data_IF_711035039645
#
_entry.id   IF_711035039645
#
_cell.length_a   1.000
_cell.length_b   1.000
_cell.length_c   1.000
_cell.angle_alpha   90.00
_cell.angle_beta   90.00
_cell.angle_gamma   90.00
#
_symmetry.space_group_name_H-M   'P 1'
#
loop_
_entity.id
_entity.type
_entity.pdbx_description
1 polymer ?
#
# COMPACT_ATOMS: atom_id res chain seq x y z
N UNK A 1 -3.95 4.11 -16.48
CA UNK A 1 -2.69 2.66 -16.50
C UNK A 1 -3.59 1.61 -16.07
N UNK A 2 -3.44 0.31 -16.90
CA UNK A 2 -3.95 -1.05 -16.32
C UNK A 2 -3.04 -1.51 -15.53
N UNK A 3 -2.98 -2.22 -14.55
CA UNK A 3 -1.46 -3.07 -13.67
C UNK A 3 -1.39 -3.94 -14.25
N UNK A 4 -0.38 -4.11 -14.83
CA UNK A 4 0.50 -5.29 -14.84
C UNK A 4 0.92 -5.95 -13.93
N UNK A 5 1.44 -7.46 -14.20
CA UNK A 5 2.01 -8.32 -13.47
C UNK A 5 3.37 -7.76 -12.94
N UNK A 6 3.95 -7.00 -13.10
CA UNK A 6 5.09 -6.70 -12.78
C UNK A 6 4.85 -5.20 -11.84
N UNK A 7 3.82 -4.49 -12.03
CA UNK A 7 3.16 -3.30 -11.53
C UNK A 7 2.73 -3.97 -9.75
N UNK A 8 1.91 -4.91 -10.07
CA UNK A 8 1.73 -5.84 -8.63
C UNK A 8 2.68 -6.59 -7.71
N UNK A 9 4.02 -7.67 -8.32
CA UNK A 9 4.94 -7.85 -8.10
C UNK A 9 5.43 -6.78 -7.24
N UNK A 10 5.73 -5.57 -7.46
CA UNK A 10 6.27 -4.41 -6.75
C UNK A 10 5.79 -3.94 -5.73
N UNK A 11 4.57 -3.73 -6.18
CA UNK A 11 3.54 -3.38 -4.95
C UNK A 11 3.97 -4.94 -3.70
N UNK A 12 3.09 -6.05 -3.92
CA UNK A 12 3.56 -6.84 -2.79
C UNK A 12 4.85 -7.02 -2.49
N UNK A 13 5.73 -6.96 -2.76
CA UNK A 13 6.98 -6.68 -2.43
C UNK A 13 7.56 -5.70 -1.25
N UNK A 14 6.45 -4.75 -1.77
CA UNK A 14 6.71 -3.85 -0.89
C UNK A 14 5.69 -3.50 0.57
N UNK A 15 4.58 -4.68 0.50
CA UNK A 15 3.82 -4.37 1.08
C UNK A 15 4.56 -5.79 2.47
N UNK A 16 5.09 -6.68 1.50
CA UNK A 16 5.86 -8.06 2.45
C UNK A 16 6.73 -7.44 3.33
N UNK A 17 7.76 -6.53 2.66
CA UNK A 17 8.81 -5.94 3.64
C UNK A 17 8.29 -4.81 4.91
N UNK A 18 6.70 -4.23 4.73
CA UNK A 18 6.47 -3.78 5.26
C UNK A 18 5.82 -4.44 6.62
N UNK A 19 4.80 -5.65 6.32
CA UNK A 19 4.61 -6.35 7.10
C UNK A 19 5.48 -7.45 8.02
N UNK A 20 7.08 -7.84 7.13
CA UNK A 20 7.71 -7.85 7.95
C UNK A 20 8.74 -7.15 9.31
N UNK A 21 8.63 -5.66 8.51
CA UNK A 21 9.24 -4.78 9.44
C UNK A 21 8.22 -4.80 10.75
N UNK A 22 6.76 -4.56 10.64
CA UNK A 22 6.39 -4.34 11.37
C UNK A 22 5.46 -5.60 12.53
N UNK A 23 6.04 -6.73 11.96
CA UNK A 23 5.42 -8.20 12.60
C UNK A 23 4.59 -8.88 12.53
N UNK A 24 4.11 -8.21 11.40
CA UNK A 24 2.58 -8.97 11.01
C UNK A 24 2.63 -9.90 9.88
N UNK A 25 1.68 -10.75 10.20
CA UNK A 25 1.30 -12.21 9.00
C UNK A 25 -0.17 -11.69 8.63
N UNK A 26 -0.23 -11.73 7.44
CA UNK A 26 -1.22 -11.99 6.79
C UNK A 26 -1.83 -13.67 6.79
N UNK A 27 -2.12 -14.15 6.78
CA UNK A 27 -3.38 -15.53 7.18
C UNK A 27 -4.34 -15.67 5.80
N UNK A 28 -3.91 -15.66 4.65
CA UNK A 28 -4.81 -15.84 3.91
C UNK A 28 -5.77 -17.30 3.35
N UNK A 29 -7.25 -17.12 4.06
CA UNK A 29 -7.73 -18.41 3.74
C UNK A 29 -7.97 -18.93 2.37
N UNK A 30 -8.32 -20.16 1.37
CA UNK A 30 -8.31 -20.13 0.34
C UNK A 30 -9.75 -19.68 -0.09
N UNK A 31 -9.69 -19.46 -0.88
CA UNK A 31 -11.51 -18.68 -1.46
C UNK A 31 -12.05 -18.86 -2.26
N UNK A 32 -12.31 -19.92 -2.73
CA UNK A 32 -13.42 -20.76 -3.82
C UNK A 32 -13.76 -19.31 -4.74
N UNK A 33 -13.90 -17.91 -4.47
CA UNK A 33 -14.66 -17.14 -5.31
C UNK A 33 -13.74 -16.52 -6.05
N UNK A 34 -12.16 -16.21 -5.30
CA UNK A 34 -11.19 -15.81 -5.85
C UNK A 34 -10.81 -16.43 -6.50
N UNK A 35 -10.50 -18.38 -6.85
CA UNK A 35 -10.48 -19.21 -6.95
C UNK A 35 -11.08 -18.99 -8.80
N UNK A 36 -12.40 -18.91 -8.77
CA UNK A 36 -13.07 -18.62 -9.70
C UNK A 36 -12.92 -17.29 -10.52
N UNK A 37 -13.00 -16.23 -9.58
CA UNK A 37 -12.65 -15.48 -10.72
C UNK A 37 -11.26 -15.32 -11.62
N UNK A 38 -10.10 -16.41 -10.70
CA UNK A 38 -8.63 -15.81 -11.64
C UNK A 38 -9.18 -16.54 -13.16
N UNK A 39 -9.87 -17.79 -13.50
CA UNK A 39 -9.93 -18.03 -14.82
C UNK A 39 -10.73 -16.56 -15.82
N UNK A 40 -11.30 -16.05 -15.37
CA UNK A 40 -11.30 -14.83 -16.52
C UNK A 40 -10.40 -13.25 -16.04
N UNK A 41 -9.68 -13.77 -15.34
CA UNK A 41 -8.80 -12.47 -13.97
C UNK A 41 -7.49 -13.16 -13.61
N UNK A 42 -6.79 -13.54 -14.49
CA UNK A 42 -5.46 -14.35 -14.14
C UNK A 42 -4.43 -13.59 -12.30
N UNK A 43 -4.59 -12.12 -12.62
CA UNK A 43 -4.28 -11.35 -12.32
C UNK A 43 -5.15 -11.39 -10.34
N UNK A 44 -5.99 -11.76 -10.43
CA UNK A 44 -7.04 -11.38 -9.68
C UNK A 44 -6.51 -11.63 -7.88
N UNK A 45 -6.31 -12.96 -8.19
CA UNK A 45 -5.58 -13.25 -6.48
C UNK A 45 -4.68 -12.74 -5.99
N UNK A 46 -3.63 -11.71 -6.76
CA UNK A 46 -2.92 -10.93 -6.17
C UNK A 46 -3.25 -9.80 -5.55
N UNK A 47 -3.97 -9.16 -6.79
CA UNK A 47 -4.77 -7.84 -6.51
C UNK A 47 -5.27 -7.87 -4.95
N UNK A 48 -6.12 -8.87 -4.95
CA UNK A 48 -6.96 -9.17 -3.76
C UNK A 48 -6.44 -9.23 -2.81
N UNK A 49 -4.92 -10.46 -2.75
CA UNK A 49 -3.96 -10.36 -1.27
C UNK A 49 -3.76 -9.16 -1.33
N UNK A 50 -2.71 -7.80 -1.91
CA UNK A 50 -2.50 -6.96 -2.11
C UNK A 50 -3.08 -5.98 -1.11
N UNK A 51 -4.84 -5.82 -1.47
CA UNK A 51 -5.59 -5.17 -0.64
C UNK A 51 -5.88 -5.61 0.54
N UNK A 52 -5.49 -6.84 1.17
CA UNK A 52 -5.66 -7.28 2.29
C UNK A 52 -4.52 -7.28 3.41
N UNK A 53 -3.35 -7.22 2.58
CA UNK A 53 -2.19 -6.65 2.90
C UNK A 53 -2.26 -5.34 3.19
N UNK A 54 -2.76 -4.17 2.42
CA UNK A 54 -2.44 -2.86 2.94
C UNK A 54 -3.96 -2.70 3.73
N UNK A 55 -4.85 -3.61 4.00
CA UNK A 55 -5.74 -3.10 4.82
C UNK A 55 -4.84 -3.64 6.86
N UNK A 56 -4.12 -4.33 6.30
CA UNK A 56 -3.58 -5.01 7.54
C UNK A 56 -2.33 -3.87 8.01
N UNK A 57 -1.97 -3.38 7.10
CA UNK A 57 -0.75 -2.28 7.61
C UNK A 57 -1.64 -1.53 7.90
N UNK A 58 -2.57 -0.63 7.23
CA UNK A 58 -3.62 0.29 7.42
C UNK A 58 -3.78 0.50 9.61
N UNK A 59 -4.76 -1.06 9.63
CA UNK A 59 -5.28 -1.27 10.83
C UNK A 59 -3.70 -1.20 12.44
N UNK A 60 -2.55 -1.46 11.80
CA UNK A 60 -1.44 -1.62 12.46
C UNK A 60 -1.48 0.27 12.41
N UNK A 61 -0.99 0.99 11.71
CA UNK A 61 -0.31 2.50 11.56
C UNK A 61 -1.19 3.42 11.94
N UNK A 62 -2.42 3.40 11.80
CA UNK A 62 -3.08 4.12 11.77
C UNK A 62 -3.54 5.42 13.36
N UNK A 63 -3.51 5.08 13.94
CA UNK A 63 -3.15 5.55 14.99
C UNK A 63 -1.85 5.15 16.39
N UNK A 64 -0.69 4.69 15.24
CA UNK A 64 0.65 4.47 16.26
C UNK A 64 1.55 5.50 15.21
N UNK A 65 1.94 6.64 15.62
CA UNK A 65 2.37 7.41 14.86
C UNK A 65 3.59 7.04 15.16
N UNK A 66 4.19 6.30 16.18
CA UNK A 66 5.51 6.23 16.48
C UNK A 66 6.38 4.82 15.19
N UNK A 67 5.62 4.03 15.38
CA UNK A 67 5.79 2.99 14.76
C UNK A 67 5.40 3.78 12.90
N UNK A 68 4.84 4.97 12.74
CA UNK A 68 5.21 4.79 11.31
C UNK A 68 6.33 5.84 11.14
N UNK A 69 6.28 6.45 11.92
CA UNK A 69 7.75 7.42 12.18
C UNK A 69 9.19 6.61 12.02
N UNK A 70 8.85 5.19 13.04
CA UNK A 70 10.37 4.63 12.74
C UNK A 70 10.33 3.58 11.29
N UNK A 71 9.36 2.95 10.90
CA UNK A 71 9.47 2.67 9.63
C UNK A 71 9.19 3.31 7.90
N UNK A 72 8.82 4.79 8.47
CA UNK A 72 8.97 5.87 7.53
C UNK A 72 9.33 5.53 6.29
N UNK A 73 10.27 5.06 5.66
CA UNK A 73 11.03 5.21 4.71
C UNK A 73 10.33 3.82 4.23
N UNK A 74 9.82 2.49 4.55
CA UNK A 74 9.25 1.27 4.26
C UNK A 74 7.64 1.81 3.84
N UNK A 75 6.88 2.25 4.78
CA UNK A 75 5.68 3.08 4.71
C UNK A 75 5.58 4.16 3.43
N UNK A 76 6.61 4.92 3.23
CA UNK A 76 6.49 6.13 1.70
C UNK A 76 6.99 5.14 0.80
N UNK A 77 7.46 4.05 0.58
CA UNK A 77 7.78 2.64 -0.45
C UNK A 77 6.82 2.03 -0.82
N UNK A 78 6.06 1.77 -0.07
CA UNK A 78 4.65 1.41 0.04
C UNK A 78 3.62 1.88 -0.90
N UNK A 79 3.78 3.52 -0.38
CA UNK A 79 3.02 4.19 -1.19
C UNK A 79 3.07 4.47 -2.67
N UNK A 80 4.28 4.26 -2.75
CA UNK A 80 5.27 5.05 -3.79
C UNK A 80 5.01 3.88 -5.34
N UNK A 81 5.20 2.48 -4.66
CA UNK A 81 4.79 1.67 -5.43
C UNK A 81 2.98 0.99 -6.02
N UNK A 82 2.07 1.77 -4.79
CA UNK A 82 0.98 1.56 -5.59
C UNK A 82 0.69 2.44 -6.25
N UNK A 83 0.69 1.76 -7.79
CA UNK A 83 0.47 2.47 -9.01
C UNK A 83 -0.99 2.28 -9.12
N UNK A 84 -1.76 1.80 -8.37
CA UNK A 84 -3.42 1.58 -8.82
C UNK A 84 -4.21 2.63 -8.40
N UNK A 85 -4.61 3.80 -9.61
CA UNK A 85 -5.48 4.96 -9.31
C UNK A 85 -6.64 4.51 -8.57
N UNK A 86 -7.02 3.12 -8.53
CA UNK A 86 -8.85 3.02 -7.94
C UNK A 86 -8.15 2.22 -6.21
N UNK A 87 -6.79 2.02 -6.18
CA UNK A 87 -6.18 1.79 -4.62
C UNK A 87 -6.52 3.23 -3.44
N UNK A 88 -7.48 2.22 -2.36
CA UNK A 88 -7.75 3.71 -1.19
C UNK A 88 -6.31 4.00 -0.63
N UNK A 89 -6.29 5.57 -0.69
CA UNK A 89 -4.72 5.78 -0.49
C UNK A 89 -4.67 6.04 1.22
N UNK A 90 -5.23 5.27 2.08
CA UNK A 90 -5.03 5.07 3.21
C UNK A 90 -3.85 5.40 4.06
N UNK A 91 -2.61 5.09 3.56
CA UNK A 91 -1.53 4.65 3.84
C UNK A 91 -1.01 6.26 3.05
N UNK A 92 -1.32 6.96 2.25
CA UNK A 92 -0.92 8.47 2.09
C UNK A 92 -1.55 9.45 3.15
N UNK A 93 -2.43 8.95 4.22
CA UNK A 93 -2.92 10.04 5.52
C UNK A 93 -2.09 9.03 6.59
N UNK A 94 -2.00 8.40 6.34
CA UNK A 94 -1.23 7.62 7.50
C UNK A 94 0.23 8.35 8.21
N UNK A 95 0.82 9.18 6.38
CA UNK A 95 2.22 9.44 6.30
C UNK A 95 1.82 10.75 7.49
N UNK A 96 0.97 11.56 5.84
CA UNK A 96 0.28 12.68 6.38
C UNK A 96 0.00 12.96 7.73
N UNK A 97 -0.78 12.19 8.67
CA UNK A 97 -0.81 12.76 10.36
C UNK A 97 0.30 12.09 11.03
N UNK A 98 1.85 11.48 10.07
CA UNK A 98 2.35 11.44 11.26
C UNK A 98 3.39 12.29 11.35
N UNK A 99 3.57 13.01 10.34
CA UNK A 99 4.84 14.11 9.64
C UNK A 99 3.88 15.42 9.42
N UNK A 100 2.92 15.41 8.94
CA UNK A 100 2.68 17.25 8.42
C UNK A 100 2.54 16.61 7.08
N UNK A 101 1.75 17.31 6.11
CA UNK A 101 0.98 16.97 5.18
C UNK A 101 2.04 17.67 4.25
N UNK A 102 2.57 18.70 4.30
CA UNK A 102 3.81 19.74 3.55
C UNK A 102 4.47 18.88 3.83
N UNK A 103 5.38 17.86 4.46
CA UNK A 103 6.36 16.73 4.53
C UNK A 103 6.55 15.72 3.61
N UNK A 104 4.74 15.09 4.09
CA UNK A 104 4.38 13.98 3.30
C UNK A 104 4.50 14.03 1.93
N UNK A 105 3.75 15.32 1.14
CA UNK A 105 3.88 15.74 -0.17
C UNK A 105 5.45 15.96 -0.45
N UNK A 106 5.96 16.65 -0.07
CA UNK A 106 7.32 16.76 -0.92
C UNK A 106 8.31 15.40 -0.43
N UNK A 107 7.93 14.52 0.41
CA UNK A 107 8.79 13.45 0.52
C UNK A 107 7.98 11.92 -0.56
N UNK A 108 6.77 12.32 -0.72
CA UNK A 108 6.17 11.82 -1.86
C UNK A 108 6.96 12.11 -3.28
N UNK A 109 6.64 13.63 -3.36
CA UNK A 109 7.38 14.27 -5.01
C UNK A 109 8.88 13.99 -4.80
N UNK A 110 9.60 14.09 -3.96
CA UNK A 110 10.96 13.91 -4.10
C UNK A 110 11.10 11.74 -4.25
N UNK A 111 10.47 10.91 -3.97
CA UNK A 111 10.18 9.32 -4.26
C UNK A 111 9.54 9.34 -5.92
N UNK A 112 9.20 10.28 -6.44
CA UNK A 112 8.29 10.20 -7.89
C UNK A 112 7.67 9.61 -7.55
N UNK A 113 6.16 9.61 -6.55
CA UNK A 113 5.14 9.35 -6.50
C UNK A 113 3.98 9.33 -7.35
N UNK A 114 2.82 8.84 -7.85
CA UNK A 114 2.20 9.33 -8.72
C UNK A 114 1.42 10.63 -8.23
N UNK A 115 0.72 11.12 -9.62
CA UNK A 115 -0.27 12.17 -9.31
C UNK A 115 -1.50 12.10 -8.11
N UNK A 116 -1.60 10.61 -8.56
CA UNK A 116 -2.50 10.42 -7.54
C UNK A 116 -2.61 10.42 -6.45
N UNK A 117 -1.25 9.81 -5.49
CA UNK A 117 -1.20 9.65 -4.41
C UNK A 117 -0.31 11.36 -3.85
N UNK A 118 0.11 12.32 -4.78
CA UNK A 118 0.20 13.55 -4.55
C UNK A 118 -1.11 14.28 -4.09
N UNK A 119 -1.98 14.26 -4.82
CA UNK A 119 -3.62 14.68 -4.71
C UNK A 119 -4.21 14.26 -3.67
N UNK A 120 -3.93 13.13 -2.91
CA UNK A 120 -4.46 12.80 -1.76
C UNK A 120 -3.77 13.42 -0.57
N UNK A 121 -2.17 13.60 -0.94
CA UNK A 121 -1.53 14.14 0.33
C UNK A 121 -2.40 15.71 0.58
N UNK A 122 -3.08 16.11 -0.45
CA UNK A 122 -3.07 17.42 -0.56
C UNK A 122 -4.68 18.02 0.46
N UNK A 123 -5.22 16.36 0.43
CA UNK A 123 -7.00 16.83 0.56
C UNK A 123 -6.73 16.52 2.85
#
# INVERSE_FOLDING_TARGET
MELDAADLDAQEARLDELLALLGLVLDEPADRRVEALAAGQPLYPQFHRIGHKRQLVLRALEDDRRSVLAHYPAVLGAVVADRDANSPRWLVAVLAGAVGRRRAEADLLAAGASADALRWARL
#
